data_IF_127566879770
#
_entry.id   IF_127566879770
#
_cell.length_a   1.000
_cell.length_b   1.000
_cell.length_c   1.000
_cell.angle_alpha   90.00
_cell.angle_beta   90.00
_cell.angle_gamma   90.00
#
_symmetry.space_group_name_H-M   'P 1'
#
loop_
_entity.id
_entity.type
_entity.pdbx_description
1 polymer ?
#
# COMPACT_ATOMS: atom_id res chain seq x y z
N UNK A 1 -36.67 -1.90 37.51
CA UNK A 1 -36.78 -0.35 36.51
C UNK A 1 -36.97 -1.28 34.86
N UNK A 2 -38.38 -0.95 34.04
CA UNK A 2 -38.23 -1.57 32.87
C UNK A 2 -37.99 -0.72 32.02
N UNK A 3 -36.25 -1.10 31.50
CA UNK A 3 -35.93 0.26 30.29
C UNK A 3 -37.04 -0.02 29.23
N UNK A 4 -38.04 0.94 29.36
CA UNK A 4 -38.46 0.88 27.86
C UNK A 4 -37.50 1.40 26.36
N UNK A 5 -37.38 0.08 25.86
CA UNK A 5 -36.50 0.77 24.67
C UNK A 5 -37.83 1.46 23.41
N UNK A 6 -37.15 3.12 23.98
CA UNK A 6 -38.07 3.83 23.32
C UNK A 6 -37.82 4.16 21.65
N UNK A 7 -38.89 3.73 21.23
CA UNK A 7 -38.92 3.34 20.05
C UNK A 7 -38.66 4.73 19.43
N UNK A 8 -37.72 4.56 18.01
CA UNK A 8 -36.83 5.52 17.49
C UNK A 8 -37.82 6.88 16.53
N UNK A 9 -37.55 7.88 17.17
CA UNK A 9 -38.97 9.19 16.76
C UNK A 9 -38.76 9.00 15.26
N UNK A 10 -40.14 9.53 14.94
CA UNK A 10 -40.07 9.75 13.53
C UNK A 10 -39.55 10.64 12.92
N UNK A 11 -38.55 10.83 11.65
CA UNK A 11 -37.76 11.56 11.34
C UNK A 11 -37.99 11.79 9.74
N UNK A 12 -38.38 13.22 9.33
CA UNK A 12 -38.70 13.59 8.26
C UNK A 12 -37.72 13.42 7.48
N UNK A 13 -36.54 13.53 7.31
CA UNK A 13 -35.17 13.09 6.43
C UNK A 13 -34.17 12.52 7.73
N UNK A 14 -33.04 11.92 6.76
CA UNK A 14 -31.84 12.18 7.62
C UNK A 14 -31.19 12.48 6.39
N UNK A 15 -29.96 12.54 6.66
CA UNK A 15 -28.21 13.08 6.14
C UNK A 15 -26.95 11.77 6.49
N UNK A 16 -26.72 11.55 6.15
CA UNK A 16 -25.36 10.45 5.65
C UNK A 16 -24.31 11.38 5.12
N UNK A 17 -23.13 11.30 6.01
CA UNK A 17 -21.90 12.19 5.79
C UNK A 17 -20.53 11.63 6.55
N UNK A 18 -19.58 11.40 5.85
CA UNK A 18 -19.41 13.03 4.38
C UNK A 18 -19.81 11.73 3.36
N UNK A 19 -19.96 12.97 1.96
CA UNK A 19 -20.20 12.13 0.82
C UNK A 19 -19.08 12.27 0.11
N UNK A 20 -19.06 11.26 -1.01
CA UNK A 20 -17.88 10.82 -1.69
C UNK A 20 -16.52 10.79 -1.06
N UNK A 21 -16.39 10.46 -0.12
CA UNK A 21 -15.01 10.05 0.91
C UNK A 21 -14.27 8.97 -0.06
N UNK A 22 -12.69 9.12 0.25
CA UNK A 22 -12.03 8.32 -0.19
C UNK A 22 -11.49 7.79 1.36
N UNK A 23 -11.94 6.20 0.97
CA UNK A 23 -10.89 5.16 2.21
C UNK A 23 -9.68 4.35 1.47
N UNK A 24 -8.82 4.33 2.38
CA UNK A 24 -7.18 3.69 1.84
C UNK A 24 -7.74 2.45 2.16
N UNK A 25 -7.57 0.90 1.67
CA UNK A 25 -7.54 -0.13 1.95
C UNK A 25 -6.77 -0.27 3.33
N UNK A 26 -7.71 -0.68 4.29
CA UNK A 26 -7.01 -0.98 5.64
C UNK A 26 -7.44 0.20 6.29
N UNK A 27 -8.10 1.24 6.28
CA UNK A 27 -7.99 2.61 6.95
C UNK A 27 -9.39 2.74 7.10
N UNK A 28 -9.81 3.67 8.11
CA UNK A 28 -10.88 4.05 8.36
C UNK A 28 -11.47 5.44 8.19
N UNK A 29 -12.66 5.45 8.09
CA UNK A 29 -13.60 6.32 8.00
C UNK A 29 -14.68 6.89 8.79
N UNK A 30 -14.88 7.98 9.58
CA UNK A 30 -16.15 7.98 10.44
C UNK A 30 -17.10 8.42 9.47
N UNK A 31 -18.51 7.92 9.56
CA UNK A 31 -19.45 8.55 9.53
C UNK A 31 -20.77 9.05 10.47
N UNK A 32 -21.57 9.81 9.81
CA UNK A 32 -22.59 10.41 11.42
C UNK A 32 -23.73 10.30 10.26
N UNK A 33 -24.83 9.99 11.08
CA UNK A 33 -26.20 10.17 10.71
C UNK A 33 -26.94 11.05 11.02
N UNK A 34 -27.21 12.36 10.60
CA UNK A 34 -28.38 13.00 11.02
C UNK A 34 -29.55 13.07 10.75
N UNK A 35 -30.68 13.00 11.41
CA UNK A 35 -31.98 13.01 11.50
C UNK A 35 -32.78 13.81 11.32
N UNK A 36 -33.19 14.81 10.78
CA UNK A 36 -34.46 16.17 11.33
C UNK A 36 -35.47 15.77 11.76
N UNK A 37 -35.96 15.82 13.11
CA UNK A 37 -37.26 15.26 13.82
C UNK A 37 -38.03 16.48 14.32
N UNK A 38 -39.18 16.24 13.88
CA UNK A 38 -40.27 17.47 14.11
C UNK A 38 -40.99 18.02 15.55
N UNK A 39 -40.40 19.42 15.64
CA UNK A 39 -40.23 20.19 16.97
C UNK A 39 -38.54 19.76 18.10
N UNK A 40 -37.80 19.26 17.17
CA UNK A 40 -36.70 18.96 17.92
C UNK A 40 -35.32 19.41 16.94
N UNK A 41 -35.27 19.28 15.60
CA UNK A 41 -34.51 19.56 15.13
C UNK A 41 -33.29 18.52 14.51
N UNK A 42 -32.24 18.91 14.13
CA UNK A 42 -31.15 17.73 13.62
C UNK A 42 -30.75 16.90 15.38
N UNK A 43 -30.76 15.79 14.85
CA UNK A 43 -30.23 14.81 15.95
C UNK A 43 -29.34 14.00 15.46
N UNK A 44 -28.11 13.43 16.05
CA UNK A 44 -27.50 12.49 15.61
C UNK A 44 -27.87 11.20 16.14
N UNK A 45 -28.38 10.56 15.01
CA UNK A 45 -29.20 9.11 14.98
C UNK A 45 -28.03 8.26 14.78
N UNK A 46 -26.47 8.11 14.53
CA UNK A 46 -25.91 7.38 14.24
C UNK A 46 -25.71 5.67 15.00
N UNK A 47 -25.63 5.82 15.92
CA UNK A 47 -25.72 4.36 16.77
C UNK A 47 -27.09 3.55 16.88
N UNK A 48 -28.25 4.72 16.28
CA UNK A 48 -29.57 3.81 16.20
C UNK A 48 -30.00 3.81 14.29
N UNK A 49 -29.04 3.82 13.93
CA UNK A 49 -29.17 4.09 12.01
C UNK A 49 -28.15 2.75 11.68
N UNK A 50 -28.92 1.82 10.87
CA UNK A 50 -28.23 1.04 10.05
C UNK A 50 -27.70 1.49 8.93
N UNK A 51 -25.99 1.53 8.96
CA UNK A 51 -25.10 1.82 7.09
C UNK A 51 -24.61 0.93 7.25
N UNK A 52 -24.61 0.48 5.60
CA UNK A 52 -24.49 -0.65 5.15
C UNK A 52 -23.82 -0.78 3.22
N UNK A 53 -23.45 -1.14 2.93
CA UNK A 53 -23.55 -1.44 1.63
C UNK A 53 -24.66 -2.04 1.05
N UNK A 54 -25.54 -1.34 0.07
CA UNK A 54 -26.58 -2.84 0.21
C UNK A 54 -26.68 -3.42 -1.65
N UNK A 55 -25.40 -3.37 -2.48
CA UNK A 55 -25.10 -3.82 -3.34
C UNK A 55 -24.08 -5.01 -2.96
N UNK A 56 -23.07 -4.46 -2.68
CA UNK A 56 -21.60 -5.52 -2.52
C UNK A 56 -21.58 -6.11 -1.12
N UNK A 57 -22.26 -5.96 0.22
CA UNK A 57 -22.19 -6.39 1.15
C UNK A 57 -21.04 -5.63 1.87
N UNK A 58 -20.24 -6.69 2.45
CA UNK A 58 -18.74 -6.13 3.01
C UNK A 58 -17.55 -6.37 2.16
N UNK A 59 -17.33 -6.41 0.87
CA UNK A 59 -16.93 -6.70 -0.15
C UNK A 59 -15.73 -5.35 -0.24
N UNK A 60 -16.08 -4.43 0.00
CA UNK A 60 -15.41 -3.29 -0.40
C UNK A 60 -15.07 -2.85 1.35
N UNK A 61 -16.26 -2.08 1.40
CA UNK A 61 -16.20 -1.62 2.75
C UNK A 61 -16.82 -2.49 3.95
N UNK A 62 -16.29 -2.52 5.29
CA UNK A 62 -17.00 -2.90 6.43
C UNK A 62 -17.48 -1.17 6.84
N UNK A 63 -19.14 -1.81 7.84
CA UNK A 63 -19.15 -0.38 8.91
C UNK A 63 -19.84 -1.00 9.97
N UNK A 64 -19.06 -0.36 11.06
CA UNK A 64 -19.66 -1.12 12.25
C UNK A 64 -20.96 -0.26 12.81
N UNK A 65 -21.65 -0.28 14.04
CA UNK A 65 -22.69 0.27 14.75
C UNK A 65 -22.76 1.38 14.89
N UNK A 66 -21.26 2.29 15.36
CA UNK A 66 -20.85 3.05 14.91
C UNK A 66 -20.64 4.35 14.29
N UNK A 67 -20.56 3.75 12.95
CA UNK A 67 -20.90 4.40 12.04
C UNK A 67 -19.49 4.39 11.32
N UNK A 68 -18.46 3.61 11.87
CA UNK A 68 -17.03 3.69 11.28
C UNK A 68 -16.93 2.52 10.36
N UNK A 69 -16.67 2.96 9.06
CA UNK A 69 -16.62 2.26 8.04
C UNK A 69 -14.84 2.06 7.67
N UNK A 70 -14.72 0.86 7.30
CA UNK A 70 -13.41 0.50 7.04
C UNK A 70 -12.94 0.22 6.00
N UNK A 71 -12.09 0.30 4.95
CA UNK A 71 -11.59 -0.16 3.37
C UNK A 71 -10.94 -1.95 4.13
N UNK A 72 -12.10 -2.70 3.04
CA UNK A 72 -11.25 -3.53 2.39
C UNK A 72 -10.60 -4.27 1.37
N UNK A 73 -10.96 -3.66 0.40
CA UNK A 73 -10.74 -3.91 -1.07
C UNK A 73 -10.55 -2.58 -1.91
N UNK A 74 -9.90 -2.58 -3.22
CA UNK A 74 -10.10 -1.16 -4.11
C UNK A 74 -11.88 -1.21 -4.69
N UNK A 75 -11.60 -0.09 -4.81
CA UNK A 75 -13.14 0.03 -5.64
C UNK A 75 -14.59 1.24 -5.45
N UNK A 76 -14.82 1.30 -6.28
CA UNK A 76 -16.08 2.30 -5.46
C UNK A 76 -17.32 1.60 -5.49
N UNK A 77 -17.73 2.13 -4.18
CA UNK A 77 -19.63 1.62 -4.10
C UNK A 77 -20.30 2.63 -3.30
N UNK A 78 -21.30 2.55 -2.98
CA UNK A 78 -22.24 2.98 -2.22
C UNK A 78 -22.79 2.64 -0.97
N UNK A 79 -22.55 3.67 0.47
CA UNK A 79 -23.33 3.32 1.27
C UNK A 79 -24.56 4.06 2.04
N UNK A 80 -25.59 2.93 1.96
CA UNK A 80 -26.86 3.60 2.86
C UNK A 80 -26.91 3.28 4.09
N UNK A 81 -27.63 4.61 4.47
CA UNK A 81 -28.10 4.68 6.35
C UNK A 81 -29.23 4.42 6.11
N UNK A 82 -30.35 3.69 7.12
CA UNK A 82 -31.28 3.46 6.57
C UNK A 82 -31.60 3.76 9.22
N UNK A 83 -32.91 4.95 8.85
CA UNK A 83 -33.39 5.11 10.38
C UNK A 83 -34.74 5.28 10.33
N UNK A 84 -35.54 4.31 10.59
CA UNK A 84 -37.04 4.19 10.83
C UNK A 84 -37.33 3.88 9.47
N UNK A 85 -38.26 4.88 8.39
CA UNK A 85 -39.09 4.72 7.52
C UNK A 85 -37.74 5.88 6.30
N UNK A 86 -36.85 6.27 6.66
CA UNK A 86 -35.93 7.26 6.03
C UNK A 86 -34.55 6.47 5.67
N UNK A 87 -34.27 6.99 4.61
CA UNK A 87 -33.04 6.05 3.51
C UNK A 87 -31.93 7.15 3.30
N UNK A 88 -30.99 7.56 2.97
CA UNK A 88 -29.78 8.35 2.68
C UNK A 88 -28.96 7.57 1.94
N UNK A 89 -28.08 7.98 0.84
CA UNK A 89 -27.27 7.47 0.29
C UNK A 89 -25.49 7.98 -0.46
N UNK A 90 -24.50 7.35 0.19
CA UNK A 90 -23.89 8.19 -0.42
C UNK A 90 -22.89 7.45 -1.53
N UNK A 91 -21.65 8.01 -2.27
CA UNK A 91 -20.91 7.22 -2.49
C UNK A 91 -19.51 6.82 -1.63
N UNK A 92 -18.89 6.22 -1.67
CA UNK A 92 -17.36 5.95 -1.23
C UNK A 92 -16.60 5.00 -2.34
N UNK A 93 -15.18 5.59 -2.13
CA UNK A 93 -14.01 5.13 -2.83
C UNK A 93 -13.11 4.81 -2.30
N UNK A 94 -12.52 2.95 -2.29
CA UNK A 94 -11.51 2.67 -1.49
C UNK A 94 -10.49 2.47 -2.37
N UNK A 95 -9.65 3.27 -2.15
CA UNK A 95 -8.51 3.80 -2.83
C UNK A 95 -7.51 2.15 -2.79
N UNK A 96 -7.63 1.80 -3.53
CA UNK A 96 -5.97 0.32 -3.33
C UNK A 96 -5.04 1.55 -2.68
N UNK A 97 -4.33 1.09 -1.59
CA UNK A 97 -3.32 1.64 -1.02
C UNK A 97 -1.89 0.81 -2.24
N UNK A 98 -2.18 0.45 -2.91
CA UNK A 98 -1.44 -0.34 -4.48
C UNK A 98 -1.96 -0.66 -5.91
N UNK A 99 -2.20 0.52 -6.68
CA UNK A 99 -2.49 0.07 -7.69
C UNK A 99 -1.20 -0.26 -8.86
N UNK A 100 0.03 0.27 -8.56
CA UNK A 100 0.85 0.05 -8.93
C UNK A 100 2.39 0.18 -7.97
N UNK A 101 3.93 -0.47 -8.09
CA UNK A 101 4.81 0.24 -7.52
C UNK A 101 5.38 1.69 -7.18
N UNK A 102 4.45 2.27 -8.12
CA UNK A 102 4.58 3.73 -7.94
C UNK A 102 4.12 4.28 -6.63
N UNK A 103 3.18 3.32 -6.76
CA UNK A 103 1.90 3.97 -5.00
C UNK A 103 2.68 3.90 -3.80
N UNK A 104 2.11 4.06 -2.97
CA UNK A 104 2.93 3.92 -1.65
C UNK A 104 3.22 2.74 -0.63
N UNK A 105 3.87 1.44 -1.94
CA UNK A 105 3.54 0.14 -2.02
C UNK A 105 5.48 -0.65 -2.18
N UNK A 106 5.77 -1.43 -2.20
CA UNK A 106 6.69 -2.53 -1.85
C UNK A 106 6.55 -3.82 -1.90
N UNK A 107 7.23 -4.17 -3.12
CA UNK A 107 7.04 -5.54 -3.43
C UNK A 107 7.57 -6.88 -2.54
N UNK A 108 7.65 -7.67 -2.44
CA UNK A 108 7.92 -8.83 -1.20
C UNK A 108 7.61 -10.19 -1.63
N UNK A 109 8.32 -10.44 -2.92
CA UNK A 109 7.80 -11.96 -3.80
C UNK A 109 8.83 -12.61 -2.98
N UNK A 110 8.15 -14.06 -2.51
CA UNK A 110 8.29 -15.62 -2.43
C UNK A 110 8.43 -16.25 -3.46
N UNK A 111 9.74 -16.75 -3.74
CA UNK A 111 10.19 -17.39 -4.69
C UNK A 111 9.66 -18.91 -4.75
N UNK A 112 8.77 -19.09 -3.60
CA UNK A 112 8.14 -20.80 -3.03
C UNK A 112 8.64 -21.13 -2.04
N UNK A 113 10.17 -21.11 -1.87
CA UNK A 113 10.77 -22.19 -0.90
C UNK A 113 10.91 -21.05 -0.04
N UNK A 114 10.29 -20.20 0.48
CA UNK A 114 10.42 -18.72 1.46
C UNK A 114 11.57 -17.73 1.32
N UNK A 115 11.94 -17.83 0.45
CA UNK A 115 13.21 -16.98 0.49
C UNK A 115 12.65 -15.77 -0.76
N UNK A 116 12.10 -14.11 0.25
CA UNK A 116 12.14 -13.12 -0.12
C UNK A 116 12.54 -12.02 -0.92
N UNK A 117 12.13 -11.53 -2.02
CA UNK A 117 13.24 -10.48 -2.31
C UNK A 117 11.97 -9.11 -2.35
N UNK A 118 12.51 -7.91 -2.21
CA UNK A 118 11.60 -6.42 -2.41
C UNK A 118 12.19 -5.91 -3.69
N UNK A 119 10.94 -5.52 -4.46
CA UNK A 119 11.42 -4.37 -4.97
C UNK A 119 12.04 -3.26 -4.71
N UNK A 120 12.72 -2.27 -6.00
CA UNK A 120 13.05 -0.90 -4.81
C UNK A 120 11.66 -0.08 -5.05
N UNK A 121 11.92 0.56 -3.30
CA UNK A 121 10.93 1.16 -2.93
C UNK A 121 10.48 2.91 -3.99
N UNK A 122 9.44 3.08 -4.33
CA UNK A 122 8.83 4.23 -4.83
C UNK A 122 8.77 5.59 -3.99
N UNK A 123 8.75 6.86 -4.15
CA UNK A 123 9.26 7.99 -3.18
C UNK A 123 7.89 8.28 -2.42
N UNK A 124 6.15 7.54 -2.90
CA UNK A 124 5.48 7.73 -2.12
C UNK A 124 5.77 6.77 -0.76
N UNK A 125 6.02 5.23 -1.18
CA UNK A 125 6.48 4.33 0.30
C UNK A 125 7.49 5.28 0.71
N UNK A 126 8.52 5.73 0.37
CA UNK A 126 9.35 6.21 1.05
C UNK A 126 9.43 7.23 1.98
N UNK A 127 8.29 8.49 1.57
CA UNK A 127 7.52 9.59 2.11
C UNK A 127 6.74 9.23 3.24
N UNK A 128 6.16 8.54 2.99
CA UNK A 128 4.63 7.47 4.05
C UNK A 128 5.51 7.17 5.27
N UNK A 129 6.85 6.56 5.21
CA UNK A 129 7.74 5.33 6.05
C UNK A 129 8.53 6.52 6.91
N UNK A 130 8.76 7.95 6.43
CA UNK A 130 9.94 8.74 6.78
C UNK A 130 11.12 8.06 6.18
N UNK A 131 11.61 7.48 5.07
CA UNK A 131 12.74 7.27 5.07
C UNK A 131 13.44 7.49 3.60
N UNK A 132 12.46 8.53 3.69
CA UNK A 132 13.06 9.33 1.69
C UNK A 132 14.18 10.06 1.52
N UNK A 133 14.82 10.16 3.19
CA UNK A 133 16.03 11.12 3.31
C UNK A 133 17.32 9.99 2.98
N UNK A 134 17.24 8.87 3.00
CA UNK A 134 17.99 7.19 2.38
C UNK A 134 18.39 7.49 0.75
N UNK A 135 17.54 8.20 0.12
CA UNK A 135 17.74 8.16 -1.11
C UNK A 135 18.22 9.76 -1.97
N UNK A 136 19.32 9.37 -2.27
CA UNK A 136 20.54 10.47 -3.28
C UNK A 136 19.69 11.08 -3.95
N UNK A 137 18.65 10.29 -5.06
CA UNK A 137 18.13 11.34 -5.94
C UNK A 137 17.32 10.04 -6.48
N UNK A 138 16.30 10.27 -7.03
CA UNK A 138 14.86 9.86 -7.72
C UNK A 138 14.52 9.85 -9.44
N UNK A 139 14.84 8.65 -9.43
CA UNK A 139 14.10 8.35 -11.35
C UNK A 139 12.91 8.34 -11.51
N UNK A 140 12.30 8.99 -12.98
CA UNK A 140 10.95 8.79 -13.20
C UNK A 140 11.10 7.85 -14.02
N UNK A 141 10.24 6.50 -13.42
CA UNK A 141 10.09 5.20 -14.24
C UNK A 141 9.01 5.92 -15.30
N UNK A 142 9.27 5.69 -16.70
CA UNK A 142 8.27 5.89 -17.54
C UNK A 142 6.97 4.85 -18.27
N UNK A 143 7.09 3.75 -17.88
CA UNK A 143 6.23 2.30 -18.36
C UNK A 143 6.68 1.26 -18.99
N UNK A 144 8.32 1.49 -19.43
CA UNK A 144 9.04 0.54 -20.37
C UNK A 144 9.53 -0.27 -19.49
N UNK A 145 10.67 0.02 -18.84
CA UNK A 145 10.96 -0.83 -17.57
C UNK A 145 11.08 -0.83 -16.10
N UNK A 146 9.75 -0.39 -15.87
CA UNK A 146 9.09 0.26 -15.06
C UNK A 146 8.17 1.03 -14.77
N UNK A 147 6.93 0.92 -13.54
CA UNK A 147 5.71 1.52 -13.03
C UNK A 147 5.85 2.58 -13.91
N UNK A 148 5.32 3.26 -14.40
CA UNK A 148 5.27 5.60 -14.04
C UNK A 148 5.00 5.60 -13.07
N UNK A 149 5.68 6.65 -12.75
CA UNK A 149 6.37 6.88 -11.28
C UNK A 149 7.76 7.33 -11.00
N UNK A 150 7.68 8.22 -9.43
CA UNK A 150 9.14 8.10 -9.07
C UNK A 150 9.68 6.67 -8.07
N UNK A 151 10.78 6.50 -8.81
CA UNK A 151 11.78 5.77 -7.76
C UNK A 151 12.90 5.91 -6.83
N UNK A 152 13.18 5.65 -5.65
CA UNK A 152 14.42 6.64 -4.97
C UNK A 152 15.62 5.62 -5.62
N UNK A 153 16.66 6.49 -6.03
CA UNK A 153 17.89 6.15 -6.12
C UNK A 153 18.79 5.97 -5.10
N UNK A 154 19.48 4.98 -4.73
CA UNK A 154 19.70 4.52 -3.00
C UNK A 154 21.46 5.02 -2.99
N UNK A 155 22.30 5.42 -2.85
CA UNK A 155 23.88 5.33 -2.46
C UNK A 155 23.39 3.80 -1.97
N UNK A 156 25.02 3.29 -2.17
CA UNK A 156 25.08 1.81 -1.55
C UNK A 156 25.50 1.89 0.11
N UNK A 157 26.17 3.32 0.44
CA UNK A 157 26.38 3.56 1.86
C UNK A 157 25.25 3.41 2.59
N UNK A 158 23.82 3.91 2.16
CA UNK A 158 22.67 3.79 2.60
C UNK A 158 21.86 2.56 2.36
N UNK A 159 22.34 1.72 1.24
CA UNK A 159 21.51 0.42 0.86
C UNK A 159 21.06 -1.34 2.35
N UNK A 160 22.22 -1.20 2.79
CA UNK A 160 21.79 -1.36 3.88
C UNK A 160 21.05 -1.07 4.89
N UNK A 161 20.92 0.35 4.95
CA UNK A 161 20.25 0.94 6.24
C UNK A 161 18.93 0.54 5.97
N UNK A 162 18.85 0.59 4.25
CA UNK A 162 17.03 0.78 3.97
C UNK A 162 16.79 -0.57 4.32
N UNK A 163 17.35 -2.35 4.49
CA UNK A 163 16.90 -3.07 4.34
C UNK A 163 16.88 -3.47 5.97
N UNK A 164 17.69 -2.32 7.04
CA UNK A 164 17.08 -3.22 8.03
C UNK A 164 16.13 -1.97 8.90
N UNK A 165 15.65 -1.09 8.03
CA UNK A 165 14.04 -0.40 7.93
C UNK A 165 12.86 -1.01 7.66
N UNK A 166 13.21 -2.29 6.83
CA UNK A 166 12.06 -3.14 6.55
C UNK A 166 12.01 -4.20 7.00
N UNK A 167 13.27 -4.06 8.56
CA UNK A 167 12.73 -5.50 9.49
C UNK A 167 11.58 -4.69 10.38
N UNK A 168 11.58 -3.63 10.91
CA UNK A 168 11.52 -2.43 11.42
C UNK A 168 9.95 -2.45 11.10
N UNK A 169 9.36 -2.62 9.90
CA UNK A 169 7.78 -2.52 8.68
C UNK A 169 7.38 -3.63 8.97
N UNK A 170 8.47 -4.90 8.99
CA UNK A 170 7.84 -6.09 9.22
C UNK A 170 7.52 -6.60 7.30
N UNK A 171 7.82 -5.59 6.57
CA UNK A 171 7.74 -5.90 5.41
C UNK A 171 7.61 -7.60 4.64
N UNK A 172 6.53 -7.63 3.70
CA UNK A 172 5.99 -9.32 3.63
C UNK A 172 6.28 -10.49 5.03
N UNK A 173 6.11 -9.63 6.03
CA UNK A 173 6.06 -10.60 7.65
C UNK A 173 7.06 -11.28 7.76
N UNK A 174 8.11 -10.23 7.34
CA UNK A 174 9.49 -11.02 7.65
C UNK A 174 10.78 -9.78 8.29
N UNK A 175 11.13 -10.01 9.23
CA UNK A 175 12.22 -8.95 10.38
C UNK A 175 13.68 -9.06 9.98
N UNK A 176 14.46 -9.88 8.95
CA UNK A 176 15.66 -10.34 8.76
C UNK A 176 16.24 -10.13 7.19
N UNK A 177 15.57 -9.04 6.98
CA UNK A 177 15.73 -8.43 5.30
C UNK A 177 17.17 -7.63 5.46
N UNK A 178 18.06 -8.30 4.69
CA UNK A 178 19.34 -7.75 4.39
C UNK A 178 20.04 -6.87 3.01
N UNK A 179 21.09 -6.63 2.39
CA UNK A 179 21.48 -6.17 1.24
C UNK A 179 21.41 -7.39 0.51
N UNK A 180 21.52 -8.58 -0.32
CA UNK A 180 21.82 -9.74 -0.63
C UNK A 180 23.21 -10.00 -1.89
N UNK A 181 23.97 -10.49 -1.65
CA UNK A 181 25.05 -11.01 -2.56
C UNK A 181 24.67 -10.67 -3.74
N UNK A 182 25.30 -10.67 -4.93
CA UNK A 182 25.22 -10.68 -5.98
C UNK A 182 24.77 -12.37 -6.45
N UNK A 183 25.51 -13.06 -5.96
CA UNK A 183 24.73 -14.23 -6.16
C UNK A 183 23.92 -14.91 -5.93
N UNK A 184 22.84 -14.35 -4.99
CA UNK A 184 21.62 -14.44 -4.43
C UNK A 184 20.42 -13.75 -5.55
N UNK A 185 21.23 -12.17 -5.64
CA UNK A 185 20.13 -11.85 -6.80
C UNK A 185 20.33 -12.67 -8.51
N UNK A 186 21.35 -12.92 -8.37
CA UNK A 186 21.81 -13.77 -9.91
C UNK A 186 20.94 -14.75 -10.00
N UNK A 187 20.90 -15.84 -9.23
CA UNK A 187 21.09 -17.45 -9.60
C UNK A 187 19.43 -16.75 -8.67
N UNK A 188 19.33 -16.44 -7.40
CA UNK A 188 17.80 -16.47 -6.15
C UNK A 188 17.14 -15.97 -7.17
N UNK A 189 17.07 -15.18 -7.82
CA UNK A 189 15.79 -13.58 -8.44
C UNK A 189 15.97 -13.57 -9.77
N UNK A 190 17.03 -13.56 -10.60
CA UNK A 190 16.72 -12.96 -11.92
C UNK A 190 16.66 -14.29 -12.83
N UNK A 191 17.69 -15.64 -12.65
CA UNK A 191 18.18 -16.83 -13.18
C UNK A 191 17.01 -18.00 -13.00
N UNK A 192 16.24 -17.35 -11.16
CA UNK A 192 15.62 -18.31 -11.00
C UNK A 192 13.74 -18.47 -11.68
N UNK A 193 13.47 -16.38 -12.31
CA UNK A 193 12.49 -16.29 -12.45
C UNK A 193 12.82 -16.73 -14.22
N UNK A 194 13.55 -16.73 -14.87
CA UNK A 194 13.65 -17.55 -15.85
C UNK A 194 14.57 -16.27 -16.78
N UNK A 195 15.14 -15.46 -16.19
CA UNK A 195 15.87 -14.35 -16.93
C UNK A 195 14.77 -13.21 -17.48
N UNK A 196 14.07 -12.83 -17.11
CA UNK A 196 13.03 -11.70 -17.79
C UNK A 196 12.65 -10.75 -17.00
N UNK A 197 12.83 -9.56 -17.36
CA UNK A 197 12.34 -8.46 -17.27
C UNK A 197 11.30 -8.57 -15.72
N UNK A 198 12.07 -8.35 -14.26
CA UNK A 198 11.24 -8.26 -13.34
C UNK A 198 10.14 -6.82 -12.92
N UNK A 199 9.79 -6.24 -14.28
CA UNK A 199 8.80 -5.56 -14.53
C UNK A 199 7.83 -5.87 -15.51
N UNK A 200 8.56 -7.31 -15.90
CA UNK A 200 7.05 -7.82 -17.41
C UNK A 200 6.42 -8.88 -15.84
N UNK A 201 7.21 -9.14 -15.01
CA UNK A 201 6.57 -10.44 -14.08
C UNK A 201 5.73 -9.92 -13.24
N UNK A 202 6.06 -8.87 -12.36
CA UNK A 202 5.92 -8.18 -11.10
C UNK A 202 5.59 -6.98 -11.40
N UNK A 203 5.95 -5.71 -12.06
CA UNK A 203 5.79 -4.54 -11.94
C UNK A 203 7.08 -4.02 -11.69
N UNK A 204 7.73 -4.61 -11.42
CA UNK A 204 9.16 -3.82 -10.67
C UNK A 204 9.74 -2.75 -11.27
N UNK A 205 10.56 -1.74 -10.33
CA UNK A 205 11.35 -0.46 -11.65
C UNK A 205 12.45 -1.34 -11.69
N UNK A 206 12.64 -1.41 -12.55
CA UNK A 206 14.22 -1.51 -13.27
C UNK A 206 15.03 -1.15 -14.61
N UNK A 207 14.73 -0.06 -14.49
CA UNK A 207 15.49 1.02 -15.37
C UNK A 207 16.65 1.06 -14.91
N UNK A 208 16.91 1.55 -13.73
CA UNK A 208 18.47 1.66 -12.98
C UNK A 208 19.12 -0.22 -12.57
N UNK A 209 20.37 -0.16 -12.86
CA UNK A 209 20.73 -1.35 -11.84
C UNK A 209 20.90 -1.30 -10.40
N UNK A 210 20.57 -2.51 -10.17
CA UNK A 210 20.30 -2.78 -8.60
C UNK A 210 21.51 -2.87 -7.51
N UNK A 211 21.79 -2.61 -6.75
CA UNK A 211 23.37 -2.84 -5.48
C UNK A 211 22.65 -4.33 -5.38
N UNK A 212 24.44 -4.65 -5.27
CA UNK A 212 24.53 -5.97 -4.56
C UNK A 212 25.64 -5.73 -3.14
N UNK A 213 25.27 -6.73 -2.12
CA UNK A 213 26.89 -6.09 -1.49
C UNK A 213 28.05 -7.02 -1.54
N UNK A 214 28.09 -7.52 -2.64
CA UNK A 214 29.80 -7.89 -2.96
C UNK A 214 30.46 -7.07 -3.30
N UNK A 215 31.58 -6.26 -2.83
CA UNK A 215 32.55 -6.26 -3.38
C UNK A 215 34.00 -6.39 -3.88
N UNK A 216 34.52 -5.37 -5.55
CA UNK A 216 36.08 -5.87 -5.62
C UNK A 216 36.66 -4.00 -5.21
N UNK A 217 37.69 -4.67 -4.05
CA UNK A 217 38.07 -3.24 -3.40
C UNK A 217 37.33 -2.17 -3.42
N UNK A 218 36.88 -1.00 -3.42
CA UNK A 218 36.56 -0.09 -3.20
C UNK A 218 35.02 0.04 -3.91
N UNK A 219 34.68 -0.50 -5.00
CA UNK A 219 33.55 -0.87 -5.87
C UNK A 219 32.89 -1.94 -5.43
N UNK A 220 31.21 -1.79 -6.06
CA UNK A 220 30.47 -2.68 -5.56
C UNK A 220 29.89 -3.65 -6.73
N UNK A 221 29.45 -4.66 -6.88
CA UNK A 221 28.94 -5.53 -7.90
C UNK A 221 27.36 -4.94 -8.58
N UNK A 222 26.82 -5.02 -9.42
CA UNK A 222 25.44 -4.78 -9.74
C UNK A 222 24.66 -5.38 -11.11
N UNK A 223 23.75 -5.57 -10.68
CA UNK A 223 22.47 -6.35 -12.04
C UNK A 223 21.87 -5.40 -11.90
N UNK A 224 21.46 -5.32 -13.84
CA UNK A 224 19.87 -4.62 -14.16
C UNK A 224 18.82 -6.15 -14.03
N UNK A 225 18.03 -5.55 -13.30
CA UNK A 225 16.67 -6.68 -13.28
C UNK A 225 15.21 -6.87 -14.69
N UNK A 226 15.98 -5.65 -15.54
CA UNK A 226 15.50 -5.60 -17.06
C UNK A 226 16.27 -6.43 -18.07
N UNK A 227 17.07 -6.71 -18.08
CA UNK A 227 17.50 -7.54 -18.86
C UNK A 227 18.78 -7.93 -18.49
N UNK A 228 19.24 -8.02 -17.40
CA UNK A 228 20.18 -9.02 -16.55
C UNK A 228 21.77 -8.40 -16.77
N UNK A 229 22.22 -7.23 -16.84
CA UNK A 229 23.32 -6.68 -17.22
C UNK A 229 24.08 -6.51 -16.43
N UNK A 230 25.49 -7.01 -16.16
CA UNK A 230 25.92 -7.02 -14.78
C UNK A 230 27.20 -5.97 -14.89
N UNK A 231 27.62 -5.08 -13.93
CA UNK A 231 28.57 -3.94 -13.85
C UNK A 231 29.68 -4.17 -12.68
N UNK A 232 30.50 -5.21 -13.19
CA UNK A 232 31.27 -5.20 -11.63
C UNK A 232 32.36 -4.31 -11.09
N UNK A 233 32.28 -3.09 -11.52
CA UNK A 233 33.17 -2.16 -10.93
C UNK A 233 32.57 -0.65 -10.50
N UNK A 234 30.86 -0.60 -9.99
CA UNK A 234 30.69 0.40 -9.87
C UNK A 234 31.02 1.04 -8.82
N UNK A 235 31.24 2.44 -9.25
CA UNK A 235 31.47 3.11 -7.77
C UNK A 235 30.33 3.51 -6.90
N UNK A 236 30.12 4.20 -5.79
CA UNK A 236 28.96 4.40 -4.84
C UNK A 236 28.27 5.76 -5.26
N UNK A 237 27.17 5.05 -6.48
CA UNK A 237 26.77 6.18 -7.44
C UNK A 237 25.29 5.56 -6.60
N UNK A 238 24.03 6.40 -7.14
CA UNK A 238 22.82 6.56 -7.02
C UNK A 238 22.57 4.99 -7.80
N UNK A 239 21.38 4.07 -7.27
CA UNK A 239 20.97 2.85 -7.95
C UNK A 239 20.22 2.25 -7.53
N UNK A 240 19.28 1.14 -7.75
CA UNK A 240 18.36 1.00 -6.93
C UNK A 240 18.70 -0.30 -6.12
N UNK A 241 17.53 -0.86 -5.36
CA UNK A 241 18.01 -1.38 -3.90
C UNK A 241 17.16 -3.01 -4.11
N UNK A 242 16.89 -3.85 -4.08
CA UNK A 242 16.59 -5.28 -3.69
C UNK A 242 16.97 -5.82 -2.54
N UNK A 243 16.07 -6.10 -1.66
CA UNK A 243 16.18 -6.40 0.10
C UNK A 243 16.34 -7.97 -0.34
N UNK A 244 16.74 -8.44 0.70
CA UNK A 244 16.14 -10.48 0.81
C UNK A 244 16.20 -10.92 2.01
N UNK A 245 15.67 -11.48 2.51
CA UNK A 245 14.80 -12.10 3.42
C UNK A 245 15.11 -14.14 3.39
N UNK A 246 15.80 -14.73 3.93
CA UNK A 246 15.72 -16.00 4.05
C UNK A 246 14.36 -16.74 4.78
N UNK A 247 13.92 -17.90 5.06
CA UNK A 247 13.45 -18.40 5.29
C UNK A 247 13.49 -18.83 7.07
#
# INVERSE_FOLDING_TARGET
MTCKAELPREALSITLSPDNATIEEGNTQQYTVMADIPDVGAVDVTEMADIYDPVNGETYVSVDNNGLATGIAAGATTLQADYGSQSDTVNVTIASGCNTLADACIDAIDRGDGLKFTSSPSRAFMELHAIDHLAGDWLMEGGVAGPDGAFGLIPHSSASTLCAHYNTLAIGGRTNWELPPLTDIELGLWQWFGQRSLYDLFGWPATADTWSSTSQGDKYKTINLHDGSLDPTSTDVNRYVTCLSRP
#
